data_IF_839561301023
#
_entry.id   IF_839561301023
#
_cell.length_a   1.000
_cell.length_b   1.000
_cell.length_c   1.000
_cell.angle_alpha   90.00
_cell.angle_beta   90.00
_cell.angle_gamma   90.00
#
_symmetry.space_group_name_H-M   'P 1'
#
loop_
_entity.id
_entity.type
_entity.pdbx_description
1 polymer ?
#
# COMPACT_ATOMS: atom_id res chain seq x y z
N UNK A 1 4.72 4.76 -6.79
CA UNK A 1 3.55 5.62 -5.69
C UNK A 1 4.41 7.04 -5.42
N UNK A 2 5.44 7.09 -4.06
CA UNK A 2 5.35 8.32 -2.80
C UNK A 2 6.06 9.54 -4.31
N UNK A 3 6.95 9.14 -5.31
CA UNK A 3 7.59 10.15 -6.24
C UNK A 3 6.65 10.46 -7.27
N UNK A 4 5.56 9.69 -7.73
CA UNK A 4 4.31 10.11 -8.74
C UNK A 4 3.51 10.77 -7.61
N UNK A 5 3.35 11.03 -6.70
CA UNK A 5 2.85 11.72 -5.61
C UNK A 5 3.38 13.47 -5.65
N UNK A 6 4.95 13.17 -5.38
CA UNK A 6 5.75 14.27 -4.97
C UNK A 6 5.74 14.78 -6.05
N UNK A 7 5.17 14.65 -7.73
CA UNK A 7 5.49 14.97 -9.06
C UNK A 7 4.30 15.33 -9.29
N UNK A 8 3.13 14.85 -9.11
CA UNK A 8 2.19 15.48 -9.67
C UNK A 8 1.23 16.70 -8.64
N UNK A 9 2.19 16.69 -7.31
CA UNK A 9 1.57 18.02 -6.05
C UNK A 9 2.65 18.75 -6.03
N UNK A 10 3.52 18.59 -6.47
CA UNK A 10 4.53 19.73 -6.28
C UNK A 10 5.25 20.00 -7.57
N UNK A 11 5.45 18.95 -8.63
CA UNK A 11 6.50 19.24 -9.44
C UNK A 11 6.00 20.28 -10.79
N UNK A 12 7.13 21.05 -11.30
CA UNK A 12 7.44 21.91 -12.66
C UNK A 12 5.83 21.77 -13.29
N UNK A 13 4.96 21.54 -13.21
CA UNK A 13 3.94 21.22 -13.74
C UNK A 13 2.43 20.66 -12.88
N UNK A 14 2.76 21.08 -11.99
CA UNK A 14 1.66 20.27 -10.40
C UNK A 14 0.82 20.55 -10.88
N UNK A 15 -0.37 20.07 -11.56
CA UNK A 15 -1.51 21.14 -11.80
C UNK A 15 -2.74 19.74 -11.34
N UNK A 16 -2.23 18.83 -10.79
CA UNK A 16 -3.12 17.73 -10.41
C UNK A 16 -3.64 18.06 -8.80
N UNK A 17 -5.04 18.63 -8.46
CA UNK A 17 -5.02 18.89 -6.72
C UNK A 17 -6.20 17.62 -6.63
N UNK A 18 -6.46 17.78 -5.51
CA UNK A 18 -8.38 17.41 -4.99
C UNK A 18 -8.81 17.70 -6.13
N UNK A 19 -8.70 19.34 -6.06
CA UNK A 19 -9.62 20.12 -6.57
C UNK A 19 -9.97 20.62 -8.34
N UNK A 20 -8.08 20.27 -9.09
CA UNK A 20 -7.83 20.52 -9.96
C UNK A 20 -7.67 19.34 -10.83
N UNK A 21 -7.73 19.00 -11.97
CA UNK A 21 -7.25 17.93 -12.75
C UNK A 21 -7.27 18.15 -14.35
N UNK A 22 -5.71 19.05 -14.79
CA UNK A 22 -5.83 19.18 -16.14
C UNK A 22 -6.04 18.02 -16.98
N UNK A 23 -5.66 16.58 -16.59
CA UNK A 23 -6.02 15.32 -17.70
C UNK A 23 -7.47 14.59 -17.53
N UNK A 24 -8.07 15.51 -16.66
CA UNK A 24 -9.56 14.57 -17.08
C UNK A 24 -10.21 15.35 -15.80
N UNK A 25 -11.58 14.42 -15.28
CA UNK A 25 -12.42 15.57 -14.28
C UNK A 25 -11.63 15.18 -13.21
N UNK A 26 -11.92 16.22 -11.93
CA UNK A 26 -11.46 16.62 -10.45
C UNK A 26 -11.86 15.21 -9.80
N UNK A 27 -12.85 15.01 -9.95
CA UNK A 27 -13.31 13.85 -9.03
C UNK A 27 -12.36 12.49 -9.01
N UNK A 28 -11.90 12.41 -10.82
CA UNK A 28 -10.78 11.13 -10.66
C UNK A 28 -9.62 11.10 -10.50
N UNK A 29 -9.04 12.26 -10.19
CA UNK A 29 -7.76 13.04 -9.85
C UNK A 29 -8.01 12.34 -7.81
N UNK A 30 -8.99 12.81 -7.16
CA UNK A 30 -9.11 12.20 -5.80
C UNK A 30 -9.68 11.04 -6.07
N UNK A 31 -10.25 10.08 -6.34
CA UNK A 31 -10.51 8.94 -6.12
C UNK A 31 -9.18 8.08 -6.39
N UNK A 32 -7.95 8.67 -7.39
CA UNK A 32 -7.14 7.90 -7.96
C UNK A 32 -6.13 7.86 -6.64
N UNK A 33 -6.45 9.34 -5.24
CA UNK A 33 -5.55 9.73 -4.70
C UNK A 33 -5.77 9.15 -3.57
N UNK A 34 -7.05 8.61 -3.67
CA UNK A 34 -7.82 8.55 -2.14
C UNK A 34 -7.50 6.72 -1.92
N UNK A 35 -7.65 6.42 -2.88
CA UNK A 35 -7.48 4.64 -3.03
C UNK A 35 -5.76 4.27 -3.53
N UNK A 36 -5.21 4.96 -3.90
CA UNK A 36 -3.26 4.87 -4.02
C UNK A 36 -3.04 5.17 -2.49
N UNK A 37 -3.56 6.20 -1.74
CA UNK A 37 -2.76 6.51 -0.83
C UNK A 37 -3.74 6.01 0.23
N UNK A 38 -4.59 4.85 0.16
CA UNK A 38 -5.33 4.22 1.60
C UNK A 38 -4.27 2.73 1.47
N UNK A 39 -4.71 2.51 0.22
CA UNK A 39 -3.67 1.22 -0.29
C UNK A 39 -2.58 1.68 0.38
N UNK A 40 -1.67 2.51 0.00
CA UNK A 40 -0.45 3.02 0.29
C UNK A 40 -0.03 2.79 1.94
N UNK A 41 -1.09 3.07 2.51
CA UNK A 41 -0.81 2.79 4.21
C UNK A 41 -1.28 1.64 4.80
N UNK A 42 -1.66 1.24 3.53
CA UNK A 42 -1.82 -0.97 4.09
C UNK A 42 -0.41 -1.79 3.99
N UNK A 43 0.10 -1.27 2.87
CA UNK A 43 1.29 -1.46 2.56
C UNK A 43 2.60 -1.39 3.65
N UNK A 44 2.15 -0.24 4.26
CA UNK A 44 3.52 0.18 4.99
C UNK A 44 2.87 -0.15 6.57
N UNK A 45 1.78 -0.50 6.53
CA UNK A 45 1.23 -1.64 7.96
C UNK A 45 1.79 -2.74 7.98
N UNK A 46 1.80 -3.24 7.03
CA UNK A 46 2.21 -4.75 6.61
C UNK A 46 3.33 -5.05 6.32
N UNK A 47 4.15 -3.90 5.90
CA UNK A 47 5.76 -4.44 6.46
C UNK A 47 6.02 -4.49 7.29
N UNK A 48 5.21 -3.70 8.39
CA UNK A 48 5.71 -3.41 9.94
C UNK A 48 5.65 -4.42 11.03
N UNK A 49 4.43 -5.15 10.21
CA UNK A 49 4.31 -6.43 10.83
C UNK A 49 4.75 -7.65 10.48
N UNK A 50 5.53 -8.02 8.84
CA UNK A 50 6.26 -8.52 8.39
C UNK A 50 7.83 -8.62 8.90
N UNK A 51 7.70 -7.30 9.13
CA UNK A 51 9.27 -6.83 10.03
C UNK A 51 9.34 -7.63 11.18
N UNK A 52 8.23 -7.08 12.22
CA UNK A 52 7.60 -7.67 13.52
C UNK A 52 8.11 -8.71 13.74
N UNK A 53 7.13 -9.81 12.58
CA UNK A 53 7.28 -11.49 12.68
C UNK A 53 8.74 -11.81 12.85
N UNK A 54 9.52 -11.48 11.66
CA UNK A 54 11.09 -11.63 10.67
C UNK A 54 11.97 -11.52 12.20
N UNK A 55 11.71 -10.47 12.90
CA UNK A 55 12.30 -10.30 14.18
C UNK A 55 12.29 -11.10 15.23
N UNK A 56 10.85 -11.01 15.35
CA UNK A 56 10.29 -12.72 17.00
C UNK A 56 10.84 -13.82 15.97
N UNK A 57 10.54 -14.39 14.61
CA UNK A 57 11.00 -15.30 14.18
C UNK A 57 12.95 -15.11 14.47
N UNK A 58 13.56 -14.67 14.16
CA UNK A 58 14.88 -14.93 14.20
C UNK A 58 15.37 -14.91 15.86
N UNK A 59 14.68 -14.45 16.70
CA UNK A 59 14.97 -14.02 18.33
C UNK A 59 14.61 -15.95 18.93
N UNK A 60 13.83 -16.41 17.84
CA UNK A 60 13.66 -17.85 18.63
C UNK A 60 12.32 -17.90 19.27
N UNK A 61 11.65 -16.31 19.50
CA UNK A 61 10.16 -16.56 20.26
C UNK A 61 9.14 -17.88 19.77
N UNK A 62 9.15 -17.81 18.89
CA UNK A 62 7.93 -18.77 18.68
C UNK A 62 7.99 -19.84 18.21
N UNK A 63 9.34 -20.72 17.90
CA UNK A 63 10.37 -21.66 18.55
C UNK A 63 9.97 -22.11 20.01
N UNK A 64 10.34 -20.82 21.05
CA UNK A 64 9.53 -21.38 22.40
C UNK A 64 8.22 -21.09 22.56
N UNK A 65 7.88 -20.91 21.60
CA UNK A 65 6.34 -20.66 22.10
C UNK A 65 5.43 -21.90 21.30
N UNK A 66 6.02 -22.65 20.65
CA UNK A 66 5.85 -24.28 20.24
C UNK A 66 4.29 -24.02 19.11
N UNK A 67 3.83 -22.88 18.31
CA UNK A 67 2.64 -22.07 17.65
C UNK A 67 3.46 -21.41 16.55
N UNK A 68 2.97 -21.76 15.80
CA UNK A 68 3.53 -20.34 14.08
C UNK A 68 2.27 -19.91 14.03
N UNK A 69 1.47 -19.68 14.55
CA UNK A 69 0.06 -19.14 13.94
C UNK A 69 -0.20 -17.82 13.56
N UNK A 70 1.04 -17.20 14.62
CA UNK A 70 0.73 -15.66 14.40
C UNK A 70 2.00 -14.97 13.21
N UNK A 71 2.86 -16.29 12.50
CA UNK A 71 3.62 -16.28 11.20
C UNK A 71 2.50 -16.10 10.01
N UNK A 72 1.66 -17.18 10.12
CA UNK A 72 0.60 -17.79 9.00
C UNK A 72 -0.92 -16.63 9.07
N UNK A 73 -1.01 -16.15 10.21
CA UNK A 73 -2.05 -15.06 10.39
C UNK A 73 -1.43 -13.98 9.86
N UNK A 74 -0.33 -13.36 9.88
CA UNK A 74 0.28 -12.18 9.44
C UNK A 74 0.39 -12.40 7.73
N UNK A 75 1.32 -13.56 7.76
CA UNK A 75 1.41 -13.93 5.66
C UNK A 75 0.17 -13.89 5.35
N UNK A 76 -0.89 -14.20 5.61
CA UNK A 76 -2.47 -14.41 5.71
C UNK A 76 -2.77 -12.62 5.08
N UNK A 77 -2.69 -12.07 6.14
CA UNK A 77 -2.61 -10.28 5.74
C UNK A 77 -1.76 -9.89 4.57
N UNK A 78 -0.55 -10.45 4.62
CA UNK A 78 0.23 -9.77 3.55
C UNK A 78 -0.43 -9.97 2.26
N UNK A 79 -0.91 -11.31 2.05
CA UNK A 79 -0.94 -12.10 1.04
C UNK A 79 -2.44 -10.79 0.37
N UNK A 80 -3.18 -10.86 1.06
CA UNK A 80 -4.62 -10.21 1.36
C UNK A 80 -4.44 -8.80 0.62
N UNK A 81 -3.20 -7.97 1.24
CA UNK A 81 -2.71 -6.82 0.56
C UNK A 81 -2.31 -6.79 -0.68
N UNK A 82 -1.53 -7.77 -0.68
CA UNK A 82 -0.81 -8.05 -2.54
C UNK A 82 -2.36 -8.06 -3.49
N UNK A 83 -3.35 -9.26 -3.63
CA UNK A 83 -4.25 -9.69 -4.05
C UNK A 83 -5.28 -8.34 -4.21
N UNK A 84 -5.26 -7.23 -3.27
CA UNK A 84 -6.20 -5.98 -3.60
C UNK A 84 -5.63 -5.51 -3.87
N UNK A 85 -4.07 -4.88 -4.21
CA UNK A 85 -2.85 -4.39 -5.02
C UNK A 85 -3.09 -4.57 -6.09
N UNK A 86 -3.14 -6.18 -6.84
CA UNK A 86 -3.55 -6.49 -8.13
C UNK A 86 -4.76 -5.91 -8.97
N UNK A 87 -5.58 -5.90 -8.52
CA UNK A 87 -7.05 -5.52 -8.98
C UNK A 87 -6.78 -3.60 -8.68
N UNK A 88 -6.85 -3.18 -8.04
CA UNK A 88 -6.20 -1.89 -8.32
C UNK A 88 -5.12 -1.10 -9.46
N UNK A 89 -3.97 -1.74 -9.19
CA UNK A 89 -3.14 -1.69 -10.57
C UNK A 89 -3.75 -1.88 -12.16
N UNK A 90 -4.62 -2.98 -11.74
CA UNK A 90 -5.26 -3.47 -13.12
C UNK A 90 -6.00 -2.55 -13.41
N UNK A 91 -6.90 -1.79 -12.77
CA UNK A 91 -8.21 -0.88 -12.94
C UNK A 91 -7.91 0.63 -13.13
N UNK A 92 -6.27 1.07 -12.62
CA UNK A 92 -6.30 2.26 -12.64
C UNK A 92 -4.52 2.78 -13.49
N UNK A 93 -4.30 1.55 -14.04
CA UNK A 93 -2.65 1.47 -14.69
C UNK A 93 -2.46 0.26 -15.85
N UNK A 94 -3.47 0.09 -16.47
CA UNK A 94 -3.78 -1.05 -17.33
C UNK A 94 -5.00 -0.75 -18.13
N UNK A 95 -5.88 -0.61 -17.57
CA UNK A 95 -7.00 -0.17 -18.52
C UNK A 95 -7.60 1.40 -18.61
#
# INVERSE_FOLDING_TARGET
QAFEWTHFIFGPNGIASLSSNPYGPPAFAAFFFFITGFHGTHVFSGVVLNYLVYYNTVRGVYEQRGHYDMVEKVGLYWHFVDLVWVFVFTFFYLV
#
